data_IF_419119949653
#
_entry.id   IF_419119949653
#
_cell.length_a   1.000
_cell.length_b   1.000
_cell.length_c   1.000
_cell.angle_alpha   90.00
_cell.angle_beta   90.00
_cell.angle_gamma   90.00
#
_symmetry.space_group_name_H-M   'P 1'
#
loop_
_entity.id
_entity.type
_entity.pdbx_description
1 polymer ?
#
# COMPACT_ATOMS: atom_id res chain seq x y z
N UNK A 1 -9.12 4.34 -19.76
CA UNK A 1 -8.88 5.12 -18.49
C UNK A 1 -9.48 5.27 -17.13
N UNK A 2 -10.81 5.27 -17.26
CA UNK A 2 -11.74 4.77 -16.21
C UNK A 2 -11.44 3.23 -15.23
N UNK A 3 -11.06 2.19 -16.45
CA UNK A 3 -11.01 1.06 -16.15
C UNK A 3 -9.58 0.49 -15.48
N UNK A 4 -8.66 1.37 -15.42
CA UNK A 4 -7.22 1.64 -14.74
C UNK A 4 -7.39 1.85 -13.31
N UNK A 5 -7.76 2.83 -13.51
CA UNK A 5 -8.63 3.93 -12.05
C UNK A 5 -9.32 3.16 -11.40
N UNK A 6 -10.57 2.24 -12.04
CA UNK A 6 -11.12 1.36 -11.15
C UNK A 6 -10.17 -0.48 -10.56
N UNK A 7 -9.67 -0.59 -11.61
CA UNK A 7 -8.21 -1.48 -11.11
C UNK A 7 -7.30 -0.96 -9.91
N UNK A 8 -6.62 0.31 -9.83
CA UNK A 8 -5.48 0.85 -9.04
C UNK A 8 -6.98 1.04 -7.69
N UNK A 9 -8.20 1.29 -8.01
CA UNK A 9 -8.95 0.65 -6.68
C UNK A 9 -8.86 -0.01 -6.16
N UNK A 10 -9.49 -1.36 -6.44
CA UNK A 10 -9.65 -2.42 -6.49
C UNK A 10 -8.56 -3.52 -5.48
N UNK A 11 -6.85 -3.14 -6.33
CA UNK A 11 -5.93 -3.27 -6.10
C UNK A 11 -5.42 -2.99 -4.89
N UNK A 12 -5.77 -1.67 -4.42
CA UNK A 12 -5.68 -0.80 -3.44
C UNK A 12 -6.57 -1.06 -2.10
N UNK A 13 -7.81 -1.63 -2.38
CA UNK A 13 -8.36 -2.02 -1.15
C UNK A 13 -8.57 -3.57 -0.97
N UNK A 14 -7.95 -4.16 -1.88
CA UNK A 14 -7.60 -5.64 -1.51
C UNK A 14 -6.11 -5.65 -0.63
N UNK A 15 -5.10 -4.97 -0.77
CA UNK A 15 -4.03 -5.05 -0.20
C UNK A 15 -4.30 -4.60 1.14
N UNK A 16 -5.28 -3.40 1.35
CA UNK A 16 -5.56 -2.37 2.60
C UNK A 16 -6.48 -3.68 3.66
N UNK A 17 -7.54 -4.18 3.07
CA UNK A 17 -7.99 -5.69 3.45
C UNK A 17 -6.81 -6.78 3.84
N UNK A 18 -6.23 -7.04 3.05
CA UNK A 18 -5.31 -8.37 2.76
C UNK A 18 -4.37 -7.97 4.45
N UNK A 19 -3.64 -6.88 4.34
CA UNK A 19 -2.32 -6.40 5.39
C UNK A 19 -2.95 -5.74 6.82
N UNK A 20 -4.43 -5.76 6.85
CA UNK A 20 -5.38 -5.35 7.64
C UNK A 20 -4.92 -5.32 9.29
N UNK A 21 -4.51 -6.35 9.68
CA UNK A 21 -4.01 -6.92 10.84
C UNK A 21 -2.57 -6.54 11.53
N UNK A 22 -1.45 -6.29 10.22
CA UNK A 22 -0.29 -5.15 10.20
C UNK A 22 -0.77 -4.42 10.58
N UNK A 23 -1.48 -3.67 9.56
CA UNK A 23 -1.88 -1.98 9.81
C UNK A 23 -2.58 -1.75 11.17
N UNK A 24 -3.42 -2.40 11.61
CA UNK A 24 -3.81 -2.23 12.88
C UNK A 24 -2.43 -2.33 13.89
N UNK A 25 -1.85 -3.12 13.76
CA UNK A 25 -0.69 -3.04 14.13
C UNK A 25 0.58 -2.17 14.52
N UNK A 26 1.09 -1.78 13.26
CA UNK A 26 1.57 -0.78 13.19
C UNK A 26 0.82 0.83 13.48
N UNK A 27 -0.52 0.71 13.65
CA UNK A 27 -1.42 2.11 13.95
C UNK A 27 -1.27 2.10 15.71
N UNK A 28 -1.15 0.46 16.12
CA UNK A 28 -1.04 0.78 17.82
C UNK A 28 0.67 1.10 18.21
N UNK A 29 1.24 0.52 17.31
CA UNK A 29 3.15 0.46 17.89
C UNK A 29 3.68 1.85 17.64
N UNK A 30 2.75 2.71 16.77
CA UNK A 30 3.54 3.84 16.39
C UNK A 30 2.32 4.89 17.05
N UNK A 31 1.28 4.79 17.69
CA UNK A 31 0.44 5.92 17.91
C UNK A 31 0.12 6.42 16.49
N UNK A 32 -0.61 6.14 15.41
CA UNK A 32 -1.02 6.62 14.52
C UNK A 32 -2.54 6.27 14.26
N UNK A 33 -3.53 6.84 13.24
CA UNK A 33 -3.92 6.39 12.73
C UNK A 33 -3.91 5.35 11.63
N UNK A 34 -5.27 4.53 11.16
CA UNK A 34 -5.12 3.22 9.87
C UNK A 34 -4.79 3.90 8.71
N UNK A 35 -4.96 5.25 8.27
CA UNK A 35 -4.72 5.91 7.10
C UNK A 35 -3.08 5.71 6.70
N UNK A 36 -2.75 6.77 8.25
CA UNK A 36 -0.72 6.80 8.15
C UNK A 36 -0.55 5.75 8.54
N UNK A 37 -1.42 4.41 9.13
CA UNK A 37 -0.11 3.01 9.42
C UNK A 37 -0.47 2.56 8.31
N UNK A 38 -1.64 2.05 6.96
CA UNK A 38 -1.44 2.26 5.47
C UNK A 38 -0.24 2.34 4.51
N UNK A 39 0.21 3.90 5.09
CA UNK A 39 1.17 4.87 4.37
C UNK A 39 2.71 3.94 4.79
N UNK A 40 2.50 4.15 5.93
CA UNK A 40 3.96 3.48 6.24
C UNK A 40 3.74 1.84 6.19
N UNK A 41 3.30 0.84 6.37
CA UNK A 41 3.12 -0.54 5.21
C UNK A 41 3.69 -0.03 4.12
N UNK A 42 2.74 0.96 3.11
CA UNK A 42 3.62 1.05 1.67
C UNK A 42 5.12 2.04 1.53
N UNK A 43 5.49 2.00 2.78
CA UNK A 43 6.88 2.84 3.43
C UNK A 43 7.78 1.61 3.18
N UNK A 44 7.16 0.57 4.22
CA UNK A 44 8.22 -0.58 4.40
C UNK A 44 8.32 -1.28 2.98
N UNK A 45 7.42 -1.33 2.11
CA UNK A 45 7.66 -2.29 0.76
C UNK A 45 8.77 -1.06 0.01
N UNK A 46 8.77 0.02 0.23
CA UNK A 46 9.67 0.93 -0.10
C UNK A 46 11.22 0.48 0.38
N UNK A 47 11.49 -0.20 1.47
CA UNK A 47 12.52 -0.35 2.53
C UNK A 47 12.85 0.46 3.38
N UNK A 48 11.25 0.80 3.94
CA UNK A 48 11.02 1.73 5.19
C UNK A 48 11.31 0.59 6.65
N UNK A 49 11.49 1.50 7.39
CA UNK A 49 11.40 0.48 8.59
C UNK A 49 10.95 1.01 9.69
N UNK A 50 9.53 0.50 10.60
CA UNK A 50 8.64 0.59 11.61
C UNK A 50 8.23 -0.67 12.33
N UNK A 51 7.82 0.49 13.50
CA UNK A 51 7.64 -0.90 14.46
C UNK A 51 6.14 -1.45 14.01
N UNK A 52 6.43 -2.96 13.99
CA UNK A 52 4.84 -3.85 14.00
C UNK A 52 5.49 -5.02 14.28
N UNK A 53 4.19 -5.80 14.59
CA UNK A 53 3.80 -6.89 15.40
C UNK A 53 3.35 -8.15 14.11
N UNK A 54 3.61 -9.53 14.09
CA UNK A 54 3.25 -10.40 13.27
C UNK A 54 3.83 -10.82 11.78
N UNK A 55 3.65 -11.94 11.64
CA UNK A 55 4.39 -11.98 9.95
C UNK A 55 4.16 -11.01 8.74
N UNK A 56 5.03 -10.78 8.52
CA UNK A 56 4.97 -10.10 6.78
C UNK A 56 5.42 -10.46 5.58
N UNK A 57 5.29 -11.07 4.73
CA UNK A 57 6.16 -11.22 3.72
C UNK A 57 6.29 -10.26 3.17
N UNK A 58 7.87 -9.58 3.23
CA UNK A 58 7.90 -8.64 2.72
C UNK A 58 7.96 -8.68 1.06
N UNK A 59 9.02 -9.30 0.76
CA UNK A 59 8.97 -9.71 -0.91
C UNK A 59 7.46 -9.80 -1.52
N UNK A 60 6.36 -10.56 -0.70
CA UNK A 60 5.00 -10.62 -1.62
C UNK A 60 4.61 -9.03 -1.40
N UNK A 61 5.14 -8.38 -0.07
CA UNK A 61 4.27 -6.85 0.14
C UNK A 61 5.27 -6.20 -1.31
N UNK A 62 6.37 -6.26 -1.14
CA UNK A 62 6.78 -5.51 -2.73
C UNK A 62 6.60 -6.02 -3.76
N UNK A 63 5.61 -6.86 -3.85
CA UNK A 63 5.40 -7.67 -5.65
C UNK A 63 3.98 -6.38 -5.61
N UNK A 64 2.94 -6.88 -4.43
CA UNK A 64 1.52 -5.93 -4.83
C UNK A 64 1.97 -4.42 -4.34
N UNK A 65 2.56 -3.78 -3.96
CA UNK A 65 2.78 -2.50 -3.90
C UNK A 65 3.23 -1.96 -5.25
N UNK A 66 4.08 -2.69 -5.55
CA UNK A 66 4.77 -2.45 -7.03
C UNK A 66 3.58 -2.35 -8.36
N UNK A 67 2.39 -3.30 -8.48
CA UNK A 67 1.55 -3.19 -9.51
C UNK A 67 0.09 -1.87 -8.89
N UNK A 68 0.42 -1.77 -8.00
CA UNK A 68 -0.34 -0.74 -7.31
C UNK A 68 0.50 0.66 -7.91
N UNK A 69 1.65 1.08 -7.58
CA UNK A 69 2.60 1.63 -8.57
C UNK A 69 2.52 2.10 -9.92
N UNK A 70 2.50 0.78 -10.62
CA UNK A 70 2.56 0.95 -11.99
C UNK A 70 1.20 1.43 -12.63
N UNK A 71 -0.09 1.18 -12.01
CA UNK A 71 -1.41 1.49 -12.53
C UNK A 71 -1.44 2.84 -11.89
N UNK A 72 -0.62 3.41 -10.59
CA UNK A 72 -1.10 4.96 -10.75
C UNK A 72 0.20 5.38 -11.23
N UNK A 73 1.36 5.34 -11.78
CA UNK A 73 1.94 5.71 -12.60
C UNK A 73 1.51 5.95 -14.32
N UNK A 74 0.66 4.89 -15.03
CA UNK A 74 -0.21 4.83 -15.96
C UNK A 74 -1.87 5.76 -15.70
N UNK A 75 -2.12 5.75 -14.76
CA UNK A 75 -3.30 7.29 -14.21
C UNK A 75 -2.56 8.55 -14.55
N UNK A 76 -1.29 8.55 -14.25
CA UNK A 76 -0.57 9.69 -13.82
C UNK A 76 -0.08 10.67 -15.46
N UNK A 77 0.30 9.34 -16.20
CA UNK A 77 0.69 9.58 -17.28
C UNK A 77 -1.05 9.88 -18.22
N UNK A 78 -1.94 9.32 -18.43
CA UNK A 78 -3.19 9.21 -18.55
C UNK A 78 -3.45 10.47 -18.75
N UNK A 79 -2.85 11.19 -17.12
CA UNK A 79 -3.54 12.78 -16.75
C UNK A 79 -2.66 13.77 -17.27
N UNK A 80 -1.43 13.57 -17.98
CA UNK A 80 -0.46 14.64 -18.26
C UNK A 80 0.09 15.27 -17.15
N UNK A 81 0.32 14.56 -15.93
CA UNK A 81 0.67 15.07 -14.24
C UNK A 81 2.35 14.79 -15.01
N UNK A 82 2.46 13.33 -15.49
CA UNK A 82 4.21 13.23 -15.83
C UNK A 82 4.34 12.57 -17.09
#
# INVERSE_FOLDING_TARGET
MEEIREEYKVKNEAMKEKYKDIIYSIADKNGVDLGVAFDMLKAIARGGEYAYEGELNIEELKKEYAEIVELSEKIAQGLGII
#
